data_IF_128868011623
#
_entry.id   IF_128868011623
#
_cell.length_a   1.000
_cell.length_b   1.000
_cell.length_c   1.000
_cell.angle_alpha   90.00
_cell.angle_beta   90.00
_cell.angle_gamma   90.00
#
_symmetry.space_group_name_H-M   'P 1'
#
loop_
_entity.id
_entity.type
_entity.pdbx_description
1 polymer ?
#
# COMPACT_ATOMS: atom_id res chain seq x y z
N UNK A 1 22.73 -12.74 -5.83
CA UNK A 1 22.32 -13.76 -4.90
C UNK A 1 23.28 -13.01 -3.83
N UNK A 2 24.25 -12.30 -3.60
CA UNK A 2 25.20 -11.13 -2.58
C UNK A 2 24.85 -10.26 -2.57
N UNK A 3 23.53 -9.30 -3.53
CA UNK A 3 23.11 -8.17 -3.06
C UNK A 3 22.18 -7.60 -2.32
N UNK A 4 21.50 -8.85 -1.12
CA UNK A 4 20.71 -8.64 -0.52
C UNK A 4 21.24 -8.71 1.03
N UNK A 5 22.25 -9.35 1.15
CA UNK A 5 22.91 -9.01 2.71
C UNK A 5 23.68 -7.98 2.83
N UNK A 6 23.95 -6.88 2.25
CA UNK A 6 24.30 -5.42 2.24
C UNK A 6 23.58 -4.11 2.24
N UNK A 7 22.25 -4.69 2.05
CA UNK A 7 21.18 -3.77 1.97
C UNK A 7 20.47 -3.60 3.90
N UNK A 8 20.57 -2.97 3.98
CA UNK A 8 20.39 -2.50 5.46
C UNK A 8 18.74 -2.87 5.47
N UNK A 9 18.10 -4.19 5.16
CA UNK A 9 16.87 -4.23 5.76
C UNK A 9 16.23 -3.60 6.39
N UNK A 10 14.83 -3.28 6.19
CA UNK A 10 14.09 -2.43 7.17
C UNK A 10 13.69 -3.71 7.59
N UNK A 11 14.10 -5.17 7.86
CA UNK A 11 13.94 -5.87 8.12
C UNK A 11 14.51 -6.62 9.12
N UNK A 12 13.95 -6.52 9.99
CA UNK A 12 14.33 -7.66 11.47
C UNK A 12 15.44 -8.78 11.47
N UNK A 13 16.18 -8.74 10.44
CA UNK A 13 17.09 -9.73 10.32
C UNK A 13 18.21 -8.45 11.15
N UNK A 14 19.06 -9.19 12.07
CA UNK A 14 20.50 -8.86 12.74
C UNK A 14 21.62 -7.77 12.49
N UNK A 15 20.88 -6.93 11.67
CA UNK A 15 21.98 -5.59 11.57
C UNK A 15 21.66 -4.87 12.90
N UNK A 16 22.82 -5.28 13.42
CA UNK A 16 23.04 -3.86 14.74
C UNK A 16 22.27 -2.99 14.71
N UNK A 17 21.87 -2.44 15.15
CA UNK A 17 21.10 -1.03 15.10
C UNK A 17 22.26 -0.25 14.85
N UNK A 18 23.10 -0.20 15.93
CA UNK A 18 24.45 0.97 15.48
C UNK A 18 24.53 1.10 14.04
N UNK A 19 24.56 -0.07 13.08
CA UNK A 19 24.80 0.35 11.55
C UNK A 19 23.51 0.73 10.97
N UNK A 20 22.58 0.80 11.63
CA UNK A 20 21.33 1.61 11.04
C UNK A 20 21.00 3.31 11.29
N UNK A 21 21.92 3.14 12.50
CA UNK A 21 22.48 4.90 12.60
C UNK A 21 22.70 5.62 11.34
N UNK A 22 23.70 5.26 10.46
CA UNK A 22 24.15 5.57 9.34
C UNK A 22 24.03 5.84 8.09
N UNK A 23 22.59 4.98 7.76
CA UNK A 23 21.97 5.43 6.67
C UNK A 23 20.77 6.88 7.66
N UNK A 24 20.37 7.44 7.28
CA UNK A 24 19.20 8.71 7.44
C UNK A 24 18.50 8.65 6.32
N UNK A 25 17.69 7.12 7.01
CA UNK A 25 16.35 6.90 6.12
C UNK A 25 14.79 7.88 6.43
N UNK A 26 15.69 8.78 7.53
CA UNK A 26 14.14 9.99 7.53
C UNK A 26 14.38 11.13 6.67
N UNK A 27 14.93 11.28 5.88
CA UNK A 27 15.64 12.96 4.62
C UNK A 27 14.74 12.60 3.90
N UNK A 28 13.68 13.49 3.93
CA UNK A 28 12.76 13.69 2.78
C UNK A 28 13.79 14.68 1.99
N UNK A 29 13.37 14.72 0.41
CA UNK A 29 14.21 15.86 -0.69
C UNK A 29 13.63 17.26 0.09
N UNK A 30 14.41 18.04 -0.30
CA UNK A 30 14.28 19.73 0.53
C UNK A 30 13.49 20.24 -0.58
N UNK A 31 12.14 20.36 -0.46
CA UNK A 31 11.59 20.86 -1.52
C UNK A 31 11.51 22.70 -1.57
N UNK A 32 12.39 23.11 -1.27
CA UNK A 32 12.17 24.67 -0.01
C UNK A 32 14.31 25.15 -1.50
N UNK A 33 14.28 24.09 -2.27
CA UNK A 33 15.23 24.16 -3.49
C UNK A 33 14.66 24.48 -4.76
N UNK A 34 14.69 24.82 -5.60
CA UNK A 34 14.67 24.93 -7.04
C UNK A 34 14.63 23.09 -7.44
N UNK A 35 15.81 23.44 -7.73
CA UNK A 35 16.58 21.97 -7.85
C UNK A 35 16.34 20.94 -7.77
N UNK A 36 15.58 20.70 -6.64
CA UNK A 36 15.35 19.19 -6.26
C UNK A 36 13.84 19.31 -7.20
N UNK A 37 12.96 20.58 -7.03
CA UNK A 37 12.04 20.35 -7.69
C UNK A 37 11.99 20.57 -9.08
N UNK A 38 12.79 20.78 -9.92
CA UNK A 38 13.08 20.49 -10.90
C UNK A 38 13.62 19.33 -11.53
N UNK A 39 14.21 18.60 -10.44
CA UNK A 39 14.70 17.00 -10.83
C UNK A 39 14.00 16.15 -10.31
N UNK A 40 12.91 16.63 -9.93
CA UNK A 40 11.49 15.84 -9.52
C UNK A 40 10.47 15.70 -11.05
N UNK A 41 10.51 16.94 -11.20
CA UNK A 41 9.64 16.92 -12.76
C UNK A 41 10.54 16.90 -13.83
N UNK A 42 12.10 16.86 -14.06
CA UNK A 42 12.32 15.63 -14.59
C UNK A 42 12.24 14.34 -14.51
N UNK A 43 12.33 13.45 -13.38
CA UNK A 43 12.04 12.45 -13.38
C UNK A 43 10.78 12.13 -13.90
N UNK A 44 10.12 12.33 -12.93
CA UNK A 44 8.26 12.40 -13.76
C UNK A 44 8.05 12.75 -15.36
N UNK A 45 8.81 13.92 -15.78
CA UNK A 45 8.45 13.78 -17.35
C UNK A 45 9.13 12.18 -17.87
N UNK A 46 10.39 11.91 -17.64
CA UNK A 46 10.99 10.49 -18.09
C UNK A 46 9.90 9.05 -17.61
N UNK A 47 9.36 9.44 -16.51
CA UNK A 47 8.64 8.40 -16.75
C UNK A 47 7.63 8.70 -17.00
N UNK A 48 6.39 9.32 -17.14
CA UNK A 48 5.36 9.77 -18.11
C UNK A 48 5.83 9.75 -19.33
N UNK A 49 7.40 9.52 -20.24
CA UNK A 49 7.33 9.39 -21.51
C UNK A 49 7.34 7.57 -21.55
N UNK A 50 7.59 6.86 -20.75
CA UNK A 50 7.74 4.84 -20.50
C UNK A 50 6.17 4.58 -20.35
N UNK A 51 5.65 5.45 -19.35
CA UNK A 51 3.93 4.67 -18.95
C UNK A 51 2.84 5.76 -19.69
N UNK A 52 2.24 4.91 -20.46
CA UNK A 52 1.16 5.68 -21.40
C UNK A 52 -0.32 5.64 -20.12
N UNK A 53 -0.01 5.45 -19.19
CA UNK A 53 -1.17 5.55 -18.29
C UNK A 53 -1.67 6.90 -17.83
N UNK A 54 -3.28 6.92 -17.68
CA UNK A 54 -4.04 8.48 -17.81
C UNK A 54 -3.09 8.86 -16.41
N UNK A 55 -2.91 8.17 -14.83
CA UNK A 55 -2.70 8.50 -13.84
C UNK A 55 -1.01 8.41 -13.39
N UNK A 56 -0.65 9.02 -12.64
CA UNK A 56 0.65 9.44 -11.76
C UNK A 56 0.51 9.33 -10.35
N UNK A 57 0.90 7.98 -9.41
CA UNK A 57 1.24 8.01 -8.19
C UNK A 57 2.23 8.55 -7.71
N UNK A 58 2.37 9.79 -6.93
CA UNK A 58 3.50 10.41 -6.17
C UNK A 58 4.01 9.98 -4.59
N UNK A 59 3.27 9.21 -4.28
CA UNK A 59 3.13 8.48 -3.38
C UNK A 59 3.10 9.93 -1.94
N UNK A 60 3.92 10.64 -0.83
CA UNK A 60 3.54 11.52 -0.13
C UNK A 60 3.22 11.19 1.22
N UNK A 61 3.37 9.87 1.37
CA UNK A 61 3.43 8.88 2.68
C UNK A 61 4.61 9.50 3.63
N UNK A 62 4.60 9.13 4.89
CA UNK A 62 5.12 9.06 6.01
C UNK A 62 6.49 9.77 5.85
N UNK A 63 6.01 11.47 5.02
CA UNK A 63 7.39 12.31 5.11
C UNK A 63 7.47 12.59 6.34
N UNK A 64 8.83 12.76 6.82
CA UNK A 64 9.12 13.48 8.41
C UNK A 64 9.32 14.47 8.37
N UNK A 65 9.00 15.48 9.15
CA UNK A 65 9.25 17.26 8.90
C UNK A 65 10.24 17.87 9.63
N UNK A 66 10.62 16.94 10.48
CA UNK A 66 11.60 17.03 11.26
C UNK A 66 13.17 18.06 10.54
N UNK A 67 13.52 17.98 9.74
CA UNK A 67 14.46 18.06 8.92
C UNK A 67 14.10 19.63 7.91
N UNK A 68 13.06 19.54 7.91
CA UNK A 68 12.55 20.94 6.95
C UNK A 68 12.06 22.17 8.10
N UNK A 69 11.94 21.59 9.53
CA UNK A 69 11.36 22.37 10.42
C UNK A 69 13.18 23.50 10.95
N UNK A 70 14.09 22.64 10.35
CA UNK A 70 15.33 23.09 10.93
C UNK A 70 16.17 23.40 9.42
N UNK A 71 15.92 23.54 8.59
CA UNK A 71 16.14 23.86 6.64
C UNK A 71 15.91 25.06 6.42
N UNK A 72 17.03 26.37 5.87
CA UNK A 72 16.71 27.29 6.38
C UNK A 72 16.07 27.78 4.40
N UNK A 73 16.19 26.52 3.71
CA UNK A 73 15.59 26.93 2.19
C UNK A 73 14.14 26.48 2.57
N UNK A 74 13.35 25.45 3.37
CA UNK A 74 12.42 25.06 3.76
C UNK A 74 11.68 26.41 4.32
N UNK A 75 12.39 26.76 5.25
CA UNK A 75 11.67 28.11 5.80
C UNK A 75 11.61 29.49 5.03
N UNK A 76 12.07 29.61 4.27
CA UNK A 76 12.18 30.25 3.26
C UNK A 76 11.33 29.98 2.24
N UNK A 77 10.87 28.90 1.45
CA UNK A 77 9.89 28.75 1.12
C UNK A 77 8.67 28.56 1.80
N UNK A 78 8.23 28.31 2.79
CA UNK A 78 7.00 28.50 3.67
C UNK A 78 6.68 29.69 3.77
N UNK A 79 7.70 31.02 4.20
CA UNK A 79 7.57 31.88 4.14
C UNK A 79 7.33 32.95 3.17
N UNK A 80 7.83 32.86 2.03
CA UNK A 80 7.84 33.35 0.95
C UNK A 80 6.46 32.82 -0.14
N UNK A 81 5.74 31.82 0.59
CA UNK A 81 4.61 31.46 -0.18
C UNK A 81 3.58 31.33 0.78
N UNK A 82 3.67 32.22 2.10
CA UNK A 82 2.83 32.66 2.84
C UNK A 82 2.36 31.07 3.43
N UNK A 83 3.26 30.28 3.53
CA UNK A 83 2.64 28.40 4.02
C UNK A 83 2.26 28.60 5.75
N UNK A 84 1.53 28.00 6.25
CA UNK A 84 1.51 27.93 7.62
C UNK A 84 2.90 26.62 8.25
N UNK A 85 3.04 25.78 7.71
CA UNK A 85 3.86 24.67 8.65
C UNK A 85 4.48 24.36 7.20
N UNK A 86 4.52 23.07 7.95
CA UNK A 86 5.74 22.19 6.80
C UNK A 86 4.42 21.48 6.58
N UNK A 87 3.37 21.02 6.52
CA UNK A 87 2.33 20.07 6.08
C UNK A 87 2.29 20.78 4.91
N UNK A 88 1.88 22.29 4.92
CA UNK A 88 1.84 23.21 4.09
C UNK A 88 2.59 22.99 2.78
N UNK A 89 4.13 22.82 3.38
CA UNK A 89 5.06 22.85 2.57
C UNK A 89 5.29 21.86 1.49
N UNK A 90 4.62 20.70 2.26
CA UNK A 90 4.39 19.36 1.29
C UNK A 90 2.90 19.79 0.43
N UNK A 91 2.10 20.46 0.47
CA UNK A 91 1.34 20.43 -0.11
C UNK A 91 1.65 21.33 -1.14
N UNK A 92 2.46 22.47 -0.92
CA UNK A 92 2.84 23.78 -2.37
C UNK A 92 3.17 22.50 -3.41
N UNK A 93 4.42 21.41 -2.41
CA UNK A 93 5.44 20.81 -3.24
C UNK A 93 4.41 19.81 -4.22
N UNK A 94 3.34 19.20 -3.51
CA UNK A 94 2.31 18.73 -4.47
C UNK A 94 1.61 19.18 -5.55
N UNK A 95 0.74 20.19 -5.21
CA UNK A 95 0.90 21.33 -6.09
C UNK A 95 1.76 21.78 -7.42
N UNK A 96 2.81 21.87 -7.15
CA UNK A 96 3.74 22.01 -7.94
C UNK A 96 3.72 21.14 -9.16
N UNK A 97 3.85 19.68 -8.68
CA UNK A 97 3.87 18.30 -8.97
C UNK A 97 2.84 18.32 -10.01
N UNK A 98 1.50 18.42 -9.25
CA UNK A 98 0.28 18.21 -9.96
C UNK A 98 -0.42 18.99 -11.36
N UNK A 99 0.80 20.45 -11.29
CA UNK A 99 0.45 21.31 -12.13
C UNK A 99 1.32 21.13 -13.12
N UNK A 100 2.50 20.28 -12.92
CA UNK A 100 3.17 19.38 -14.03
C UNK A 100 2.80 17.95 -14.37
N UNK A 101 2.31 17.19 -13.76
CA UNK A 101 1.53 16.21 -14.30
C UNK A 101 0.56 16.50 -15.24
N UNK A 102 -0.32 17.32 -14.74
CA UNK A 102 -1.57 18.04 -15.48
C UNK A 102 -1.10 18.24 -17.04
N UNK A 103 -0.11 18.95 -16.92
CA UNK A 103 0.89 19.63 -18.37
C UNK A 103 0.78 18.28 -18.81
N UNK A 104 1.13 16.91 -18.92
CA UNK A 104 1.22 15.85 -19.43
C UNK A 104 0.60 15.13 -19.50
N UNK A 105 -0.81 15.69 -19.37
CA UNK A 105 -2.19 15.00 -19.55
C UNK A 105 -2.69 14.00 -18.81
N UNK A 106 -2.45 14.02 -17.74
CA UNK A 106 -2.27 12.75 -16.80
C UNK A 106 -3.08 13.57 -15.23
N UNK A 107 -3.60 12.37 -14.15
CA UNK A 107 -4.06 13.13 -13.17
C UNK A 107 -3.14 12.61 -12.00
N UNK A 108 -2.92 13.24 -10.91
CA UNK A 108 -2.35 13.09 -9.66
C UNK A 108 -3.11 12.12 -8.87
N UNK A 109 -1.80 10.75 -8.09
CA UNK A 109 -2.71 10.19 -6.81
C UNK A 109 -1.40 10.22 -5.92
N UNK A 110 -2.07 10.74 -4.75
CA UNK A 110 -1.17 10.26 -3.48
C UNK A 110 -1.59 9.92 -2.45
N UNK A 111 -0.68 9.39 -1.76
CA UNK A 111 -1.37 8.44 -0.60
C UNK A 111 -2.07 9.47 0.76
N UNK A 112 -3.21 9.01 1.79
CA UNK A 112 -3.90 10.07 1.90
C UNK A 112 -3.30 11.34 3.13
N UNK A 113 -2.08 10.92 3.44
CA UNK A 113 -1.33 11.88 4.46
C UNK A 113 -1.18 12.80 3.65
N UNK A 114 -0.65 12.99 2.15
CA UNK A 114 -1.22 14.55 1.39
C UNK A 114 -2.45 15.52 1.78
N UNK A 115 -3.32 14.68 2.57
CA UNK A 115 -4.29 15.38 2.53
C UNK A 115 -4.40 16.26 4.19
N UNK A 116 -3.12 15.82 4.93
CA UNK A 116 -2.80 17.21 5.57
C UNK A 116 -2.91 18.37 5.70
N UNK A 117 -2.10 18.61 4.44
CA UNK A 117 -2.04 20.14 3.64
C UNK A 117 -3.22 20.24 3.30
N UNK A 118 -3.84 21.38 3.71
CA UNK A 118 -5.32 22.35 3.63
C UNK A 118 -5.16 23.06 2.18
N UNK A 119 -4.05 23.56 1.73
CA UNK A 119 -3.92 24.09 0.72
C UNK A 119 -3.56 23.19 -0.70
N UNK A 120 -3.87 21.89 -0.33
CA UNK A 120 -3.60 20.35 -1.41
C UNK A 120 -4.67 20.79 -2.36
N UNK A 121 -4.64 20.99 -4.13
CA UNK A 121 -5.57 20.74 -5.09
C UNK A 121 -6.55 19.74 -5.03
N UNK A 122 -7.83 20.03 -5.17
CA UNK A 122 -9.19 19.23 -4.98
C UNK A 122 -9.03 18.39 -6.22
N UNK A 123 -8.54 18.39 -7.47
CA UNK A 123 -8.32 17.27 -7.97
C UNK A 123 -7.70 16.50 -8.13
N UNK A 124 -6.83 16.40 -7.15
CA UNK A 124 -5.67 15.30 -6.35
C UNK A 124 -6.63 13.83 -6.25
N UNK A 125 -6.15 12.77 -6.45
CA UNK A 125 -6.68 11.05 -6.51
C UNK A 125 -6.54 11.74 -4.88
N UNK A 126 -7.13 10.92 -3.81
CA UNK A 126 -6.39 10.21 -2.74
C UNK A 126 -6.88 8.47 -2.27
N UNK A 127 -5.63 8.44 -2.24
CA UNK A 127 -5.60 6.55 -2.50
C UNK A 127 -5.26 6.37 -0.23
N UNK A 128 -6.05 5.57 -0.18
CA UNK A 128 -6.10 5.57 1.34
C UNK A 128 -5.91 4.25 1.88
N UNK A 129 -4.75 3.95 2.82
CA UNK A 129 -4.24 3.03 3.22
C UNK A 129 -4.29 2.91 4.67
N UNK A 130 -4.33 4.09 5.52
CA UNK A 130 -3.87 3.82 6.95
C UNK A 130 -4.80 2.86 7.93
N UNK A 131 -3.76 2.19 8.35
CA UNK A 131 -4.78 1.28 9.28
C UNK A 131 -5.17 2.27 10.46
N UNK A 132 -4.97 3.21 10.71
CA UNK A 132 -5.87 4.25 12.41
C UNK A 132 -7.02 5.31 11.64
N UNK A 133 -7.77 5.01 12.39
CA UNK A 133 -8.98 6.01 11.73
C UNK A 133 -8.72 7.31 11.35
N UNK A 134 -8.77 7.51 10.46
CA UNK A 134 -8.08 8.48 9.65
C UNK A 134 -9.65 9.47 8.58
N UNK A 135 -10.40 10.62 8.97
CA UNK A 135 -11.60 10.74 8.26
C UNK A 135 -10.97 11.79 7.30
N UNK A 136 -9.79 11.86 7.01
CA UNK A 136 -9.77 13.32 6.02
C UNK A 136 -10.21 12.70 4.57
N UNK A 137 -9.49 10.86 4.53
CA UNK A 137 -10.13 10.59 3.03
C UNK A 137 -11.80 10.23 2.86
N UNK A 138 -12.11 9.93 3.67
CA UNK A 138 -13.92 9.79 4.22
C UNK A 138 -14.47 11.10 3.61
N UNK A 139 -13.71 12.49 4.69
CA UNK A 139 -14.28 13.64 4.60
C UNK A 139 -13.97 14.26 2.40
N UNK A 140 -12.95 14.21 2.41
CA UNK A 140 -12.18 14.04 0.94
C UNK A 140 -13.43 13.65 -0.09
N UNK A 141 -14.01 12.11 0.22
CA UNK A 141 -14.74 11.93 -0.75
C UNK A 141 -16.08 12.64 -0.75
N UNK A 142 -16.63 12.78 0.79
CA UNK A 142 -17.81 13.41 1.34
C UNK A 142 -18.10 14.63 0.65
N UNK A 143 -17.18 15.34 0.02
CA UNK A 143 -16.84 16.56 0.04
C UNK A 143 -16.70 16.48 -1.86
N UNK A 144 -16.80 15.63 -2.53
CA UNK A 144 -16.84 15.65 -3.92
C UNK A 144 -15.61 15.17 -4.89
N UNK A 145 -14.23 14.64 -3.88
CA UNK A 145 -13.12 14.14 -4.56
C UNK A 145 -12.75 12.72 -4.68
N UNK A 146 -12.16 12.12 -5.28
CA UNK A 146 -11.72 11.02 -6.09
C UNK A 146 -10.82 9.98 -4.66
N UNK A 147 -11.53 9.22 -4.52
CA UNK A 147 -10.61 7.76 -3.50
C UNK A 147 -10.48 7.02 -4.03
N UNK A 148 -9.20 6.36 -3.68
CA UNK A 148 -9.21 4.86 -3.78
C UNK A 148 -9.32 4.05 -2.61
N UNK A 149 -9.36 3.35 -2.15
CA UNK A 149 -9.79 2.50 -1.18
C UNK A 149 -9.06 0.97 -0.66
N UNK A 150 -7.60 1.45 -0.65
CA UNK A 150 -6.36 0.61 -0.07
C UNK A 150 -6.01 0.18 1.14
N UNK A 151 -7.37 -0.64 1.82
CA UNK A 151 -7.13 -0.49 3.51
C UNK A 151 -6.35 -1.86 3.76
N UNK A 152 -5.38 -1.19 4.70
CA UNK A 152 -4.17 -1.79 5.13
C UNK A 152 -4.31 -3.24 5.84
N UNK A 153 -5.66 -3.32 6.83
CA UNK A 153 -5.89 -4.39 6.92
C UNK A 153 -6.58 -5.59 6.48
N UNK A 154 -7.02 -5.19 4.83
CA UNK A 154 -7.83 -6.26 4.13
C UNK A 154 -7.20 -6.10 2.22
N UNK A 155 -6.30 -5.48 2.48
CA UNK A 155 -5.60 -5.32 1.10
C UNK A 155 -4.52 -5.45 1.01
N UNK A 156 -3.18 -4.96 2.04
CA UNK A 156 -1.78 -5.34 2.03
C UNK A 156 -1.37 -6.60 2.07
N UNK A 157 -1.55 -7.11 0.67
CA UNK A 157 -0.94 -8.90 0.77
C UNK A 157 0.19 -9.72 1.04
N UNK A 158 1.46 -8.37 1.28
CA UNK A 158 2.53 -8.62 1.87
C UNK A 158 2.49 -8.86 3.49
N UNK A 159 1.37 -8.62 3.94
CA UNK A 159 1.08 -9.12 5.81
C UNK A 159 0.63 -10.44 5.35
N UNK A 160 1.30 -11.66 6.48
CA UNK A 160 0.64 -12.71 6.77
C UNK A 160 -0.75 -12.91 6.91
N UNK A 161 -1.15 -13.65 7.04
CA UNK A 161 -2.96 -14.77 6.90
C UNK A 161 -2.86 -14.72 8.48
N UNK A 162 -2.19 -14.66 9.29
CA UNK A 162 -2.18 -14.90 10.68
C UNK A 162 -2.31 -13.25 11.55
N UNK A 163 -2.29 -11.91 10.26
CA UNK A 163 -2.00 -11.04 10.46
C UNK A 163 -3.54 -10.11 10.42
N UNK A 164 -3.66 -10.83 8.92
CA UNK A 164 -5.19 -10.62 8.16
C UNK A 164 -5.44 -11.78 6.94
N UNK A 165 -6.56 -12.61 8.09
CA UNK A 165 -7.15 -13.60 7.22
C UNK A 165 -7.72 -13.57 5.38
N UNK A 166 -7.92 -14.26 4.82
CA UNK A 166 -8.69 -14.18 3.76
C UNK A 166 -9.89 -13.63 4.12
N UNK A 167 -10.50 -14.52 4.85
CA UNK A 167 -11.67 -13.78 5.38
C UNK A 167 -11.76 -12.09 5.87
N UNK A 168 -10.48 -11.29 6.30
CA UNK A 168 -10.56 -9.97 6.38
C UNK A 168 -10.44 -9.18 4.87
N UNK A 169 -10.19 -9.70 3.71
CA UNK A 169 -10.38 -9.18 2.26
C UNK A 169 -11.58 -9.70 2.14
N UNK A 170 -12.39 -10.53 2.29
CA UNK A 170 -13.61 -10.86 2.03
C UNK A 170 -14.69 -9.96 2.63
N UNK A 171 -14.47 -9.77 3.76
CA UNK A 171 -15.48 -9.25 4.17
C UNK A 171 -15.13 -7.67 4.49
N UNK A 172 -14.37 -7.22 3.70
CA UNK A 172 -14.28 -5.95 3.43
C UNK A 172 -15.50 -5.27 2.99
N UNK A 173 -16.02 -4.10 3.49
CA UNK A 173 -17.22 -3.26 2.80
C UNK A 173 -17.07 -1.82 3.28
N UNK A 174 -17.04 -1.38 1.90
CA UNK A 174 -16.80 0.27 1.79
C UNK A 174 -17.63 1.10 2.49
N UNK A 175 -19.14 1.12 2.79
CA UNK A 175 -19.73 1.77 3.23
C UNK A 175 -19.33 1.27 5.01
N UNK A 176 -18.64 0.89 5.63
CA UNK A 176 -18.26 1.11 7.02
C UNK A 176 -17.11 2.05 7.00
N UNK A 177 -16.75 2.66 5.88
CA UNK A 177 -15.95 4.05 5.82
C UNK A 177 -16.12 5.27 5.89
N UNK A 178 -17.89 5.11 6.28
CA UNK A 178 -18.77 6.20 6.25
C UNK A 178 -19.04 7.26 4.69
N UNK A 179 -18.57 6.86 4.26
CA UNK A 179 -19.19 7.53 2.91
C UNK A 179 -21.14 7.34 2.45
N UNK A 180 -20.97 9.02 2.37
CA UNK A 180 -22.49 9.32 2.04
C UNK A 180 -23.16 8.36 1.22
N UNK A 181 -24.31 7.94 0.93
CA UNK A 181 -24.86 7.72 -0.18
C UNK A 181 -24.02 8.21 -1.83
N UNK A 182 -24.91 9.95 -1.93
CA UNK A 182 -24.35 10.46 -2.72
C UNK A 182 -23.28 10.84 -3.00
N UNK A 183 -21.78 10.32 -2.63
CA UNK A 183 -20.80 10.41 -2.29
C UNK A 183 -19.93 9.17 -2.72
N UNK A 184 -20.76 8.26 -2.86
CA UNK A 184 -20.27 6.78 -3.36
C UNK A 184 -19.66 6.51 -4.68
N UNK A 185 -19.86 7.55 -5.64
CA UNK A 185 -19.13 7.63 -7.07
C UNK A 185 -17.98 8.70 -6.65
N UNK A 186 -17.60 9.29 -5.83
CA UNK A 186 -16.33 9.87 -5.76
C UNK A 186 -14.94 8.67 -5.62
N UNK A 187 -15.26 6.76 -4.79
CA UNK A 187 -15.05 6.15 -4.72
C UNK A 187 -14.47 5.15 -6.20
N UNK A 188 -13.27 5.54 -6.47
CA UNK A 188 -13.06 5.28 -7.96
C UNK A 188 -12.97 3.68 -7.97
N UNK A 189 -12.59 3.00 -6.74
CA UNK A 189 -12.25 1.44 -6.31
C UNK A 189 -11.70 0.81 -5.46
N UNK A 190 -11.20 -0.31 -5.06
CA UNK A 190 -10.34 -0.69 -4.45
C UNK A 190 -8.81 -1.28 -4.67
N UNK A 191 -7.88 -1.12 -4.03
CA UNK A 191 -6.71 -1.92 -4.95
C UNK A 191 -5.91 -2.51 -3.83
N UNK A 192 -4.96 -3.35 -3.69
CA UNK A 192 -4.31 -4.25 -3.07
C UNK A 192 -2.76 -4.28 -3.14
N UNK A 193 -2.16 -3.52 -2.25
CA UNK A 193 -0.38 -3.46 -2.38
C UNK A 193 0.15 -4.89 -1.96
N UNK A 194 1.61 -5.56 -2.80
CA UNK A 194 2.26 -5.86 -1.94
C UNK A 194 3.60 -5.33 -2.40
N UNK A 195 4.26 -5.12 -1.22
CA UNK A 195 5.51 -4.00 -0.98
C UNK A 195 6.79 -4.97 -1.57
N UNK A 196 6.75 -5.96 -1.42
CA UNK A 196 7.60 -7.28 -1.24
C UNK A 196 8.15 -7.46 -0.35
N UNK A 197 8.38 -6.39 0.55
CA UNK A 197 9.62 -6.46 2.17
C UNK A 197 9.80 -7.98 2.54
N UNK A 198 8.38 -8.55 2.50
CA UNK A 198 8.79 -10.18 2.99
C UNK A 198 8.42 -11.42 2.12
N UNK A 199 9.27 -10.71 0.86
CA UNK A 199 8.57 -11.74 -0.83
C UNK A 199 10.28 -11.46 -1.12
N UNK A 200 10.64 -12.57 -0.99
CA UNK A 200 12.29 -13.02 -1.42
C UNK A 200 11.77 -14.38 -2.42
N UNK A 201 10.80 -14.89 -2.96
CA UNK A 201 10.60 -15.58 -4.10
C UNK A 201 9.22 -15.33 -4.62
N UNK A 202 9.23 -16.20 -6.21
CA UNK A 202 7.49 -15.58 -6.90
C UNK A 202 6.54 -16.58 -6.27
N UNK A 203 7.37 -18.08 -5.53
CA UNK A 203 6.78 -18.37 -4.61
C UNK A 203 5.48 -18.14 -3.49
N UNK A 204 6.44 -17.51 -3.09
CA UNK A 204 5.88 -16.90 -1.93
C UNK A 204 5.01 -15.45 -2.19
N UNK A 205 5.58 -14.67 -3.49
CA UNK A 205 4.65 -13.56 -3.69
C UNK A 205 3.11 -14.19 -4.11
N UNK A 206 3.05 -15.31 -4.66
CA UNK A 206 1.65 -16.36 -5.43
C UNK A 206 0.85 -16.70 -4.21
N UNK A 207 1.61 -17.38 -2.92
CA UNK A 207 0.97 -17.54 -1.73
C UNK A 207 0.30 -16.29 -1.14
N UNK A 208 0.71 -15.19 -1.01
CA UNK A 208 0.67 -13.82 -0.39
C UNK A 208 -0.48 -13.43 -1.05
N UNK A 209 -0.40 -13.48 -2.41
CA UNK A 209 -1.80 -13.06 -3.42
C UNK A 209 -2.59 -13.90 -3.50
N UNK A 210 -2.47 -14.96 -3.35
CA UNK A 210 -3.61 -16.31 -3.87
C UNK A 210 -4.01 -16.83 -2.55
N UNK A 211 -5.55 -17.28 -2.34
CA UNK A 211 -6.38 -16.55 -3.02
C UNK A 211 -7.41 -14.98 -2.37
N UNK A 212 -6.20 -14.40 -1.75
CA UNK A 212 -6.67 -12.50 -1.25
C UNK A 212 -6.98 -11.99 -2.92
N UNK A 213 -6.50 -12.15 -4.23
CA UNK A 213 -6.70 -11.82 -5.43
C UNK A 213 -8.44 -11.98 -6.15
N UNK A 214 -8.74 -13.58 -5.78
CA UNK A 214 -9.84 -13.55 -5.98
C UNK A 214 -11.24 -12.92 -5.21
N UNK A 215 -10.77 -13.21 -3.84
CA UNK A 215 -11.49 -12.25 -2.81
C UNK A 215 -11.43 -11.13 -2.73
N UNK A 216 -10.68 -10.32 -3.20
CA UNK A 216 -10.54 -8.71 -4.06
C UNK A 216 -11.41 -8.66 -4.92
N UNK A 217 -10.79 -9.41 -5.97
CA UNK A 217 -11.94 -9.35 -7.10
C UNK A 217 -13.92 -9.65 -6.91
N UNK A 218 -14.02 -10.27 -6.13
CA UNK A 218 -15.15 -10.43 -5.51
C UNK A 218 -15.87 -9.27 -5.05
N UNK A 219 -14.66 -8.84 -3.78
CA UNK A 219 -15.34 -7.35 -3.08
C UNK A 219 -15.25 -6.15 -4.03
N UNK A 220 -14.62 -5.86 -5.22
CA UNK A 220 -14.75 -5.21 -6.02
C UNK A 220 -15.94 -4.89 -6.91
N UNK A 221 -16.25 -5.97 -7.47
CA UNK A 221 -16.99 -6.61 -8.50
C UNK A 221 -18.64 -7.17 -8.42
N UNK A 222 -18.75 -7.31 -7.22
CA UNK A 222 -19.86 -8.02 -6.07
C UNK A 222 -21.06 -7.07 -5.75
N UNK A 223 -21.88 -6.85 -5.90
CA UNK A 223 -22.76 -6.45 -4.74
C UNK A 223 -22.61 -7.21 -3.57
N UNK A 224 -22.60 -6.68 -2.34
CA UNK A 224 -22.72 -6.78 -0.66
C UNK A 224 -23.61 -7.96 -0.79
N UNK A 225 -25.29 -7.76 -1.01
CA UNK A 225 -26.27 -8.28 -0.89
C UNK A 225 -26.11 -10.44 -1.77
N UNK A 226 -25.06 -10.01 -2.73
CA UNK A 226 -24.50 -11.09 -3.37
C UNK A 226 -23.64 -12.06 -2.80
N UNK A 227 -22.52 -11.63 -1.77
CA UNK A 227 -21.26 -12.09 -1.17
C UNK A 227 -21.90 -12.77 -0.05
N UNK A 228 -21.47 -14.13 -0.01
CA UNK A 228 -21.47 -15.33 0.81
C UNK A 228 -20.17 -16.21 1.20
N UNK A 229 -19.54 -15.89 2.13
CA UNK A 229 -17.83 -16.25 2.12
C UNK A 229 -17.89 -17.86 1.95
N UNK A 230 -18.93 -18.69 2.39
CA UNK A 230 -19.25 -20.11 2.68
C UNK A 230 -19.18 -20.68 0.92
N UNK A 231 -19.87 -20.09 0.05
CA UNK A 231 -19.86 -20.36 -1.38
C UNK A 231 -18.49 -19.61 -2.11
N UNK A 232 -18.17 -18.18 -1.63
CA UNK A 232 -16.92 -17.90 -1.67
C UNK A 232 -15.68 -19.53 -1.69
N UNK A 233 -15.67 -19.85 -0.80
CA UNK A 233 -14.77 -20.86 -0.31
C UNK A 233 -15.21 -22.16 -1.09
N UNK A 234 -16.19 -22.57 -1.31
CA UNK A 234 -16.43 -23.59 -1.98
C UNK A 234 -15.95 -23.30 -3.85
N UNK A 235 -16.50 -22.50 -4.51
CA UNK A 235 -15.77 -22.32 -5.40
C UNK A 235 -14.45 -21.78 -5.77
N UNK A 236 -13.80 -21.49 -4.67
CA UNK A 236 -11.94 -21.64 -4.49
C UNK A 236 -11.61 -22.71 -4.32
N UNK A 237 -12.19 -24.13 -3.93
CA UNK A 237 -11.62 -25.42 -4.10
C UNK A 237 -11.82 -25.68 -5.20
N UNK A 238 -12.97 -25.38 -6.02
CA UNK A 238 -12.87 -25.76 -7.99
C UNK A 238 -12.01 -24.90 -8.80
N UNK A 239 -11.36 -23.95 -8.06
CA UNK A 239 -10.15 -23.38 -8.86
C UNK A 239 -9.13 -23.19 -8.65
N UNK A 240 -8.93 -24.33 -7.58
CA UNK A 240 -7.33 -25.20 -7.29
C UNK A 240 -6.70 -25.99 -8.56
N UNK A 241 -7.34 -26.64 -9.56
CA UNK A 241 -7.12 -27.08 -10.37
C UNK A 241 -6.12 -25.89 -11.47
N UNK A 242 -6.56 -25.12 -11.62
CA UNK A 242 -6.24 -23.88 -12.69
C UNK A 242 -4.68 -23.38 -11.47
N UNK A 243 -4.66 -23.05 -10.69
CA UNK A 243 -3.44 -22.91 -9.77
C UNK A 243 -2.44 -24.21 -10.12
N UNK A 244 -2.51 -25.32 -9.82
CA UNK A 244 -2.24 -26.49 -9.97
C UNK A 244 -1.69 -26.50 -12.10
N UNK A 245 -2.67 -26.66 -12.82
CA UNK A 245 -2.51 -26.53 -13.62
C UNK A 245 -1.01 -25.39 -14.82
N UNK A 246 -1.33 -24.27 -14.11
CA UNK A 246 -0.27 -22.90 -14.27
C UNK A 246 1.00 -23.39 -13.24
N UNK A 247 0.98 -24.30 -12.64
CA UNK A 247 2.37 -24.47 -11.72
C UNK A 247 2.49 -23.12 -10.47
N UNK A 248 1.56 -22.50 -10.22
CA UNK A 248 1.12 -21.08 -9.35
C UNK A 248 1.01 -21.74 -7.70
N UNK A 249 1.91 -21.44 -6.78
CA UNK A 249 1.78 -21.87 -5.43
C UNK A 249 0.54 -20.83 -4.65
N UNK A 250 -0.45 -21.09 -4.12
CA UNK A 250 -1.45 -20.54 -3.20
C UNK A 250 -1.46 -20.67 -1.80
N UNK A 251 -1.99 -20.15 -0.74
CA UNK A 251 -2.10 -20.22 0.67
C UNK A 251 -3.57 -21.57 0.32
N UNK A 252 -3.11 -22.39 1.39
CA UNK A 252 -3.96 -23.62 1.59
C UNK A 252 -4.47 -22.86 2.28
N UNK A 253 -6.00 -23.88 2.80
CA UNK A 253 -6.77 -23.44 3.50
C UNK A 253 -6.71 -22.74 5.22
N UNK A 254 -5.78 -23.44 5.96
CA UNK A 254 -5.57 -23.95 6.66
C UNK A 254 -4.05 -22.28 6.95
N UNK A 255 -3.56 -22.00 5.83
CA UNK A 255 -2.80 -20.88 6.17
C UNK A 255 -3.76 -19.54 5.80
N UNK A 256 -4.70 -19.74 4.50
CA UNK A 256 -5.08 -18.50 4.24
C UNK A 256 -6.69 -18.17 5.98
N UNK A 257 -6.49 -19.47 6.52
CA UNK A 257 -7.54 -19.54 7.43
C UNK A 257 -7.28 -19.55 9.17
N UNK A 258 -6.18 -19.15 9.26
CA UNK A 258 -5.93 -19.52 10.66
C UNK A 258 -6.44 -19.95 11.91
N UNK A 259 -6.97 -21.48 12.30
CA UNK A 259 -8.14 -21.50 13.40
C UNK A 259 -7.56 -21.18 14.64
N UNK A 260 -6.34 -21.40 14.85
CA UNK A 260 -5.51 -21.95 16.44
C UNK A 260 -5.27 -20.53 16.70
N UNK A 261 -5.69 -19.64 17.64
CA UNK A 261 -5.16 -18.34 18.48
C UNK A 261 -3.26 -18.74 18.63
N UNK A 262 -3.00 -20.08 19.04
CA UNK A 262 -1.57 -20.21 18.81
C UNK A 262 -0.63 -20.00 17.77
N UNK A 263 -1.25 -20.96 16.56
CA UNK A 263 -0.76 -20.76 15.31
C UNK A 263 -0.61 -18.93 14.97
N UNK A 264 -1.81 -18.35 15.03
CA UNK A 264 -1.57 -17.00 14.54
C UNK A 264 -0.43 -16.56 15.53
N UNK A 265 -0.45 -16.23 16.84
CA UNK A 265 0.65 -15.57 17.76
C UNK A 265 2.35 -16.18 17.21
N UNK A 266 2.47 -17.04 16.83
CA UNK A 266 3.73 -17.96 16.37
C UNK A 266 4.10 -17.43 15.33
N UNK A 267 3.30 -17.43 14.45
CA UNK A 267 3.41 -16.61 13.16
C UNK A 267 3.54 -15.72 12.91
N UNK A 268 3.10 -14.61 13.76
CA UNK A 268 3.18 -13.24 14.06
C UNK A 268 4.49 -13.11 14.73
N UNK A 269 5.18 -13.72 15.43
CA UNK A 269 5.91 -13.70 16.15
C UNK A 269 7.50 -13.95 15.55
N UNK A 270 7.55 -15.41 14.21
CA UNK A 270 8.30 -15.38 13.66
C UNK A 270 8.54 -14.18 12.41
N UNK A 271 7.19 -13.64 12.25
CA UNK A 271 6.99 -13.01 11.29
C UNK A 271 8.04 -11.15 11.58
N UNK A 272 7.18 -10.93 12.98
CA UNK A 272 8.32 -9.73 13.58
C UNK A 272 9.84 -9.90 13.99
N UNK A 273 10.41 -10.92 13.49
CA UNK A 273 11.54 -11.61 13.65
C UNK A 273 12.21 -11.63 11.93
N UNK A 274 11.55 -11.15 11.58
CA UNK A 274 12.24 -11.14 9.87
C UNK A 274 12.48 -12.86 9.59
N UNK A 275 11.38 -13.95 10.18
CA UNK A 275 11.49 -15.20 9.41
C UNK A 275 10.68 -15.80 9.01
N UNK A 276 10.39 -14.93 7.62
CA UNK A 276 9.24 -14.75 6.97
C UNK A 276 9.46 -17.17 6.01
N UNK A 277 10.11 -18.09 6.36
CA UNK A 277 10.31 -19.00 5.45
C UNK A 277 9.08 -19.92 5.95
N UNK A 278 8.91 -19.57 7.40
CA UNK A 278 7.90 -20.20 8.20
C UNK A 278 6.57 -20.95 6.87
N UNK A 279 6.00 -19.44 6.44
CA UNK A 279 4.92 -19.60 5.47
C UNK A 279 5.54 -20.16 4.52
N UNK A 280 6.23 -19.98 3.29
CA UNK A 280 6.94 -21.13 2.76
C UNK A 280 6.78 -22.70 2.97
N UNK A 281 7.40 -22.59 4.09
CA UNK A 281 7.95 -24.01 4.30
C UNK A 281 6.56 -24.68 4.90
N UNK A 282 5.40 -24.28 5.36
CA UNK A 282 3.91 -24.38 5.56
C UNK A 282 3.51 -24.99 3.84
N UNK A 283 3.93 -23.91 3.11
CA UNK A 283 3.52 -24.65 1.78
C UNK A 283 3.86 -25.76 1.10
N UNK A 284 5.04 -25.50 1.25
CA UNK A 284 5.76 -26.97 0.08
C UNK A 284 5.62 -27.77 1.19
N UNK A 285 5.34 -27.93 2.58
CA UNK A 285 4.78 -29.39 3.07
C UNK A 285 3.25 -29.78 2.87
N UNK A 286 2.45 -28.65 2.44
CA UNK A 286 1.31 -28.98 2.18
C UNK A 286 0.93 -29.60 -0.11
N UNK A 287 1.56 -28.86 -0.24
CA UNK A 287 1.99 -29.25 -1.65
C UNK A 287 2.50 -30.64 -2.16
N UNK A 288 3.81 -30.64 -1.34
CA UNK A 288 4.34 -32.50 -1.45
C UNK A 288 3.19 -33.49 -0.86
N UNK A 289 2.35 -32.59 0.51
CA UNK A 289 1.19 -34.15 1.20
C UNK A 289 -0.16 -33.91 -0.46
N UNK A 290 0.02 -33.20 -0.93
CA UNK A 290 -1.19 -32.82 -2.37
C UNK A 290 -0.91 -34.19 -4.14
N UNK A 291 0.41 -34.42 -3.66
CA UNK A 291 0.77 -34.76 -4.96
C UNK A 291 0.80 -36.92 -4.23
N UNK A 292 0.16 -37.10 -2.92
CA UNK A 292 -0.32 -38.21 -2.59
C UNK A 292 -2.16 -39.00 -2.69
#
# INVERSE_FOLDING_TARGET
REINRDVPGYFGGAIPQRKLRQFDWNRPICPGKDKTVDFVKNVIDEVCSLFPAPYFHIGGDEAPKSEWKKCPCCQKRIKDNNLKDEEDLQGWLNNEILAFVKSKGKRLIGWNEVLKAKSLDKSVICQYWTPKKDSRARDWANNGNSVILSNHQSFYFDMTYAQYSLKNTYNYNYKNFGIKPESEKNILGIEAENWTEWTDCPEKLEVFMYPRTQALAEVAWSPESKKEFGSFMARMENFKPYFEYFGMSYAVNSVAMPKKWLLKSKIRKEFSMGDTHLEVKLNKKYIEQGEK
#
